data_IF_221126788018
#
_entry.id   IF_221126788018
#
_cell.length_a   1.000
_cell.length_b   1.000
_cell.length_c   1.000
_cell.angle_alpha   90.00
_cell.angle_beta   90.00
_cell.angle_gamma   90.00
#
_symmetry.space_group_name_H-M   'P 1'
#
loop_
_entity.id
_entity.type
_entity.pdbx_description
1 polymer ?
#
# COMPACT_ATOMS: atom_id res chain seq x y z
N UNK A 1 27.49 -14.26 -25.30
CA UNK A 1 28.04 -14.90 -24.83
C UNK A 1 26.91 -15.08 -23.57
N UNK A 2 26.40 -16.16 -22.65
CA UNK A 2 25.52 -16.04 -21.74
C UNK A 2 27.00 -16.34 -20.23
N UNK A 3 26.77 -16.03 -19.38
CA UNK A 3 28.14 -15.53 -18.53
C UNK A 3 28.09 -16.73 -17.72
N UNK A 4 29.15 -17.35 -17.80
CA UNK A 4 30.08 -18.57 -17.19
C UNK A 4 29.39 -18.55 -15.77
N UNK A 5 28.67 -19.04 -15.31
CA UNK A 5 28.74 -19.48 -13.23
C UNK A 5 29.29 -21.36 -13.38
N UNK A 6 29.35 -21.21 -12.45
CA UNK A 6 29.97 -23.07 -12.27
C UNK A 6 28.32 -23.52 -12.07
N UNK A 7 28.44 -25.11 -12.50
CA UNK A 7 27.23 -25.58 -12.33
C UNK A 7 26.60 -26.26 -10.71
N UNK A 8 28.21 -26.32 -10.21
CA UNK A 8 27.79 -25.98 -8.48
C UNK A 8 26.79 -25.19 -7.97
N UNK A 9 27.64 -23.93 -8.60
CA UNK A 9 26.44 -22.45 -7.66
C UNK A 9 25.39 -22.39 -8.50
N UNK A 10 24.94 -22.85 -9.71
CA UNK A 10 23.26 -22.49 -10.04
C UNK A 10 23.07 -24.18 -9.52
N UNK A 11 23.37 -25.39 -9.66
CA UNK A 11 22.98 -25.99 -8.16
C UNK A 11 22.30 -25.70 -6.69
N UNK A 12 23.14 -25.13 -6.20
CA UNK A 12 22.76 -24.67 -5.52
C UNK A 12 21.68 -23.45 -5.07
N UNK A 13 22.08 -22.72 -6.12
CA UNK A 13 21.00 -21.75 -6.00
C UNK A 13 19.43 -22.38 -6.19
N UNK A 14 19.57 -23.61 -6.89
CA UNK A 14 17.96 -24.08 -7.20
C UNK A 14 17.47 -24.92 -6.47
N UNK A 15 19.07 -25.49 -5.25
CA UNK A 15 18.31 -25.84 -3.97
C UNK A 15 17.47 -24.99 -2.93
N UNK A 16 18.27 -24.01 -2.65
CA UNK A 16 17.63 -22.66 -2.32
C UNK A 16 16.55 -22.40 -2.95
N UNK A 17 16.09 -22.33 -4.11
CA UNK A 17 14.63 -21.66 -4.78
C UNK A 17 13.30 -23.35 -4.05
N UNK A 18 13.84 -24.23 -4.21
CA UNK A 18 13.38 -24.98 -3.58
C UNK A 18 12.72 -24.72 -2.10
N UNK A 19 13.64 -24.58 -1.48
CA UNK A 19 13.58 -24.52 -0.16
C UNK A 19 12.52 -23.09 0.33
N UNK A 20 13.04 -21.86 -0.57
CA UNK A 20 11.62 -20.85 -0.16
C UNK A 20 10.51 -21.21 -0.73
N UNK A 21 10.45 -22.27 -1.62
CA UNK A 21 8.64 -22.59 -2.18
C UNK A 21 8.68 -23.62 -1.10
N UNK A 22 8.78 -24.45 -0.23
CA UNK A 22 8.42 -25.22 0.87
C UNK A 22 8.41 -24.45 1.94
N UNK A 23 9.13 -23.83 2.03
CA UNK A 23 9.04 -23.26 3.86
C UNK A 23 7.92 -21.91 3.07
N UNK A 24 7.32 -21.78 2.21
CA UNK A 24 6.08 -20.41 2.06
C UNK A 24 6.91 -19.24 1.94
N UNK A 25 8.12 -18.78 2.29
CA UNK A 25 9.31 -17.88 2.37
C UNK A 25 8.98 -16.90 0.76
N UNK A 26 8.18 -15.40 1.28
CA UNK A 26 8.84 -14.38 -0.11
C UNK A 26 9.86 -13.71 -0.10
N UNK A 27 10.46 -14.10 -1.08
CA UNK A 27 11.23 -12.91 -1.48
C UNK A 27 11.68 -12.00 -2.73
N UNK A 28 12.00 -10.92 -1.89
CA UNK A 28 11.92 -9.37 -3.01
C UNK A 28 12.98 -9.64 -3.24
N UNK A 29 13.67 -8.99 -3.73
CA UNK A 29 14.99 -8.87 -4.97
C UNK A 29 14.97 -7.50 -5.47
N UNK A 30 15.54 -6.68 -5.00
CA UNK A 30 15.19 -4.93 -6.01
C UNK A 30 17.08 -5.15 -6.50
N UNK A 31 16.86 -4.46 -8.04
CA UNK A 31 17.80 -4.03 -8.57
C UNK A 31 17.94 -2.76 -8.75
N UNK A 32 19.31 -1.80 -8.26
CA UNK A 32 19.25 -0.50 -8.75
C UNK A 32 20.37 -0.13 -9.09
N UNK A 33 21.10 0.59 -10.02
CA UNK A 33 21.98 1.03 -10.52
C UNK A 33 22.38 2.25 -11.75
N UNK A 34 23.52 2.65 -12.08
CA UNK A 34 23.53 3.81 -13.46
C UNK A 34 22.95 3.51 -14.21
N UNK A 35 23.13 1.93 -14.88
CA UNK A 35 22.75 1.78 -16.05
C UNK A 35 22.02 0.94 -16.66
N UNK A 36 20.59 1.17 -17.00
CA UNK A 36 19.33 0.52 -17.28
C UNK A 36 19.95 -0.89 -18.10
N UNK A 37 20.89 -0.56 -19.04
CA UNK A 37 21.49 -2.06 -20.17
C UNK A 37 22.28 -2.72 -19.32
N UNK A 38 22.95 -2.22 -18.20
CA UNK A 38 23.97 -3.28 -17.51
C UNK A 38 23.11 -4.45 -16.93
N UNK A 39 22.14 -3.38 -15.84
CA UNK A 39 21.07 -4.08 -14.65
C UNK A 39 20.57 -5.30 -15.53
N UNK A 40 19.58 -4.30 -16.47
CA UNK A 40 18.53 -5.59 -17.82
C UNK A 40 19.84 -6.65 -18.44
N UNK A 41 20.49 -6.24 -18.26
CA UNK A 41 21.41 -7.97 -18.84
C UNK A 41 21.78 -8.68 -17.56
N UNK A 42 22.02 -8.06 -16.34
CA UNK A 42 22.55 -9.01 -14.85
C UNK A 42 20.74 -9.52 -14.93
N UNK A 43 20.02 -9.04 -15.00
CA UNK A 43 18.71 -9.03 -14.25
C UNK A 43 18.66 -10.84 -15.05
N UNK A 44 18.47 -10.50 -16.18
CA UNK A 44 18.14 -11.53 -17.43
C UNK A 44 19.15 -12.71 -17.15
N UNK A 45 20.57 -12.28 -17.39
CA UNK A 45 20.97 -13.58 -17.01
C UNK A 45 20.64 -14.13 -15.48
N UNK A 46 20.70 -13.41 -14.47
CA UNK A 46 20.19 -14.13 -12.70
C UNK A 46 18.69 -14.64 -12.74
N UNK A 47 17.70 -14.56 -13.84
CA UNK A 47 16.58 -15.17 -14.20
C UNK A 47 16.64 -16.02 -14.51
N UNK A 48 17.77 -16.47 -15.68
CA UNK A 48 17.96 -17.61 -16.67
C UNK A 48 18.81 -18.77 -15.55
N UNK A 49 19.24 -18.56 -14.43
CA UNK A 49 19.45 -19.21 -13.22
C UNK A 49 18.59 -19.77 -12.63
N UNK A 50 17.27 -19.17 -12.45
CA UNK A 50 15.96 -19.71 -11.66
C UNK A 50 14.86 -20.63 -12.15
N UNK A 51 13.99 -21.40 -11.77
CA UNK A 51 13.13 -21.53 -12.31
C UNK A 51 11.65 -20.67 -11.95
N UNK A 52 11.70 -21.02 -13.82
CA UNK A 52 10.77 -19.68 -14.13
C UNK A 52 9.63 -19.21 -13.55
N UNK A 53 8.97 -21.00 -13.11
CA UNK A 53 7.78 -21.03 -12.19
C UNK A 53 7.76 -20.47 -11.26
N UNK A 54 8.75 -19.92 -10.63
CA UNK A 54 8.99 -19.87 -8.96
C UNK A 54 8.95 -17.84 -8.79
N UNK A 55 9.10 -17.27 -10.49
CA UNK A 55 9.96 -15.82 -10.26
C UNK A 55 8.67 -15.31 -10.71
N UNK A 56 8.99 -13.61 -10.32
CA UNK A 56 7.63 -12.56 -11.24
C UNK A 56 8.92 -11.61 -11.47
N UNK A 57 9.23 -10.87 -12.20
CA UNK A 57 9.33 -9.87 -13.03
C UNK A 57 9.39 -8.59 -12.96
N UNK A 58 9.58 -7.41 -12.31
CA UNK A 58 8.47 -5.69 -12.53
C UNK A 58 9.31 -4.92 -13.21
N UNK A 59 9.18 -4.49 -13.84
CA UNK A 59 9.77 -2.86 -14.29
C UNK A 59 9.00 -1.83 -13.98
N UNK A 60 9.40 -0.75 -13.34
CA UNK A 60 8.73 0.06 -13.10
C UNK A 60 9.09 0.95 -13.79
N UNK A 61 7.80 2.22 -13.95
CA UNK A 61 8.59 3.79 -14.55
C UNK A 61 7.64 4.69 -14.16
N UNK A 62 8.26 5.13 -12.59
CA UNK A 62 8.32 5.88 -11.69
C UNK A 62 7.56 7.28 -12.23
N UNK A 63 7.95 7.90 -13.61
CA UNK A 63 7.51 9.40 -13.91
C UNK A 63 6.09 9.22 -14.73
N UNK A 64 5.76 7.70 -14.61
CA UNK A 64 4.20 7.74 -15.24
C UNK A 64 3.66 7.39 -14.07
N UNK A 65 3.86 7.04 -12.73
CA UNK A 65 3.05 7.10 -11.83
C UNK A 65 2.14 8.34 -11.30
N UNK A 66 1.06 8.27 -11.76
CA UNK A 66 0.41 9.66 -11.18
C UNK A 66 -1.10 9.01 -11.08
N UNK A 67 -1.27 8.03 -9.78
CA UNK A 67 -2.40 7.61 -9.06
C UNK A 67 -1.83 6.65 -8.10
N UNK A 68 -2.95 6.50 -6.96
CA UNK A 68 -2.54 5.75 -5.86
C UNK A 68 -2.49 4.15 -6.32
N UNK A 69 -3.35 3.90 -7.29
CA UNK A 69 -3.15 2.39 -8.14
C UNK A 69 -1.52 2.00 -8.47
N UNK A 70 -1.09 3.24 -9.11
CA UNK A 70 0.72 3.73 -9.20
C UNK A 70 1.25 3.33 -8.19
N UNK A 71 1.40 3.82 -7.03
CA UNK A 71 1.95 4.01 -6.36
C UNK A 71 2.26 2.80 -5.59
N UNK A 72 1.33 2.05 -5.16
CA UNK A 72 0.63 1.03 -5.02
C UNK A 72 1.22 -0.26 -5.48
N UNK A 73 1.69 -0.35 -6.62
CA UNK A 73 2.25 -0.87 -7.50
C UNK A 73 3.09 -1.92 -6.81
N UNK A 74 3.77 -1.63 -6.03
CA UNK A 74 5.17 -1.67 -4.93
C UNK A 74 4.80 -2.59 -4.25
N UNK A 75 2.85 -2.53 -3.79
CA UNK A 75 2.53 -3.69 -2.51
C UNK A 75 2.29 -4.84 -3.62
N UNK A 76 1.67 -4.28 -4.84
CA UNK A 76 0.90 -5.69 -5.34
C UNK A 76 1.28 -6.12 -6.04
N UNK A 77 2.84 -5.92 -6.70
CA UNK A 77 3.91 -6.73 -7.52
C UNK A 77 4.77 -7.46 -6.57
N UNK A 78 4.52 -7.66 -4.72
CA UNK A 78 5.13 -8.19 -4.02
C UNK A 78 5.29 -9.40 -4.45
N UNK A 79 6.08 -10.46 -3.78
CA UNK A 79 6.12 -12.21 -4.10
C UNK A 79 4.92 -12.71 -3.48
N UNK A 80 4.30 -13.57 -3.85
CA UNK A 80 3.51 -14.31 -3.56
C UNK A 80 4.00 -15.46 -2.31
N UNK A 81 3.81 -16.07 -1.21
CA UNK A 81 4.21 -17.10 -0.99
C UNK A 81 4.91 -18.38 -1.44
N UNK A 82 6.26 -18.69 -0.99
CA UNK A 82 7.18 -19.55 -1.88
C UNK A 82 7.79 -18.94 -3.13
N UNK A 83 7.24 -17.50 -3.51
CA UNK A 83 7.63 -16.78 -4.94
C UNK A 83 8.60 -15.96 -4.34
N UNK A 84 9.36 -15.66 -5.65
CA UNK A 84 10.68 -14.58 -5.68
C UNK A 84 10.16 -13.80 -6.76
N UNK A 85 9.99 -12.39 -5.89
CA UNK A 85 9.76 -10.75 -7.06
C UNK A 85 10.95 -10.32 -7.44
N UNK A 86 11.35 -9.77 -8.92
CA UNK A 86 12.33 -8.99 -8.80
C UNK A 86 12.02 -7.68 -9.97
N UNK A 87 12.48 -6.83 -8.75
CA UNK A 87 12.30 -5.25 -9.47
C UNK A 87 13.31 -4.55 -9.92
N UNK A 88 13.11 -4.12 -11.13
CA UNK A 88 13.91 -2.88 -11.24
C UNK A 88 13.45 -1.40 -11.51
N UNK A 89 14.03 -0.09 -11.40
CA UNK A 89 13.57 1.21 -10.87
C UNK A 89 12.38 1.22 -10.00
N UNK A 90 12.84 0.30 -8.80
CA UNK A 90 12.01 0.46 -7.72
C UNK A 90 11.67 2.11 -7.44
N UNK A 91 11.17 2.06 -5.87
CA UNK A 91 10.62 3.66 -5.25
C UNK A 91 12.40 4.01 -4.66
N UNK A 92 13.71 3.33 -5.20
CA UNK A 92 15.01 4.40 -4.75
C UNK A 92 14.87 5.22 -6.83
N UNK A 93 14.64 4.72 -7.07
CA UNK A 93 14.52 5.15 -8.49
C UNK A 93 13.78 6.34 -8.75
N UNK A 94 12.79 6.01 -8.19
CA UNK A 94 11.68 7.29 -7.84
C UNK A 94 12.01 8.41 -6.44
N UNK A 95 12.43 8.20 -5.65
CA UNK A 95 13.10 9.19 -4.59
C UNK A 95 14.80 9.86 -5.40
N UNK A 96 15.06 9.07 -6.46
CA UNK A 96 16.45 9.56 -7.42
C UNK A 96 15.54 11.00 -7.97
N UNK A 97 14.44 10.27 -8.83
CA UNK A 97 13.41 11.06 -9.35
C UNK A 97 13.15 12.80 -9.11
N UNK A 98 12.68 12.21 -8.19
CA UNK A 98 11.97 13.45 -7.28
C UNK A 98 12.89 14.52 -6.31
N UNK A 99 13.94 13.63 -6.02
CA UNK A 99 15.12 14.44 -5.49
C UNK A 99 15.94 15.48 -6.16
N UNK A 100 16.14 15.33 -7.55
CA UNK A 100 16.77 15.79 -8.60
C UNK A 100 15.56 16.83 -9.22
N UNK A 101 14.32 17.15 -8.94
CA UNK A 101 13.49 18.20 -9.35
C UNK A 101 13.15 18.60 -7.99
N UNK A 102 14.03 18.47 -7.07
CA UNK A 102 14.05 18.88 -5.95
C UNK A 102 13.36 19.09 -4.12
N UNK A 103 12.48 17.86 -4.74
CA UNK A 103 11.39 17.46 -3.19
C UNK A 103 12.77 17.17 -2.37
N UNK A 104 11.95 17.14 -0.60
CA UNK A 104 12.74 16.74 0.03
C UNK A 104 13.35 15.16 -0.03
N UNK A 105 14.28 15.00 -0.03
CA UNK A 105 15.37 13.48 0.38
C UNK A 105 14.59 12.84 1.78
N UNK A 106 14.57 13.41 2.71
CA UNK A 106 14.50 12.95 3.91
C UNK A 106 12.81 12.09 3.87
N UNK A 107 11.79 13.02 4.10
CA UNK A 107 10.21 12.25 3.62
C UNK A 107 10.08 11.30 2.63
N UNK A 108 11.16 11.46 1.68
CA UNK A 108 10.79 10.20 0.67
C UNK A 108 11.62 8.97 1.26
N UNK A 109 12.84 9.17 1.95
CA UNK A 109 13.72 8.04 1.92
C UNK A 109 12.64 7.49 3.34
N UNK A 110 12.47 8.13 4.36
CA UNK A 110 11.11 7.59 5.35
C UNK A 110 10.40 6.59 4.90
N UNK A 111 9.40 7.05 3.52
CA UNK A 111 8.51 6.35 2.83
C UNK A 111 9.09 5.00 2.63
N UNK A 112 10.32 4.71 1.82
CA UNK A 112 11.02 4.20 1.23
C UNK A 112 11.19 3.29 2.84
N UNK A 113 11.55 3.52 3.82
CA UNK A 113 12.15 2.93 4.92
C UNK A 113 10.76 2.11 5.85
N UNK A 114 9.51 2.90 5.48
CA UNK A 114 8.43 2.09 6.38
C UNK A 114 7.76 1.76 5.54
N UNK A 115 8.15 1.42 3.80
CA UNK A 115 7.79 0.20 3.04
C UNK A 115 8.70 -1.23 2.87
N UNK A 116 9.74 -0.83 3.18
CA UNK A 116 10.94 -1.64 3.68
C UNK A 116 10.26 -2.88 4.91
N UNK A 117 10.37 -1.78 6.04
CA UNK A 117 9.90 -2.05 7.30
C UNK A 117 8.28 -3.07 7.08
N UNK A 118 7.27 -2.50 6.62
CA UNK A 118 6.27 -2.89 5.89
C UNK A 118 6.61 -4.79 5.59
N UNK A 119 7.41 -4.49 4.65
CA UNK A 119 7.61 -6.13 3.82
C UNK A 119 8.19 -7.13 4.97
N UNK A 120 9.33 -6.00 5.22
CA UNK A 120 9.93 -7.38 6.46
C UNK A 120 9.50 -8.13 7.75
N UNK A 121 8.41 -7.04 8.41
CA UNK A 121 7.35 -7.46 9.47
C UNK A 121 6.51 -7.98 9.18
N UNK A 122 6.08 -8.68 7.72
CA UNK A 122 5.03 -9.02 6.84
C UNK A 122 5.72 -10.82 6.66
N UNK A 123 7.23 -11.25 7.09
CA UNK A 123 8.02 -11.99 6.27
C UNK A 123 8.33 -11.54 5.77
N UNK A 124 8.20 -10.81 4.48
CA UNK A 124 9.13 -10.89 3.14
C UNK A 124 11.05 -10.78 3.43
N UNK A 125 11.61 -11.45 2.89
CA UNK A 125 13.36 -11.19 3.16
C UNK A 125 13.26 -10.37 1.87
N UNK A 126 13.82 -9.31 1.83
CA UNK A 126 14.25 -8.41 1.04
C UNK A 126 15.90 -8.37 0.87
N UNK A 127 16.34 -8.68 -0.70
CA UNK A 127 17.67 -8.10 -0.93
C UNK A 127 17.49 -7.45 -1.58
N UNK A 128 18.65 -6.51 -1.69
CA UNK A 128 19.04 -5.00 -2.26
C UNK A 128 19.87 -4.79 -2.93
N UNK A 129 20.46 -5.14 -4.34
CA UNK A 129 22.00 -4.89 -4.86
C UNK A 129 22.16 -3.71 -5.77
N UNK A 130 22.76 -3.10 -5.05
CA UNK A 130 23.38 -1.86 -6.29
C UNK A 130 24.28 -2.34 -7.04
N UNK A 131 24.04 -2.29 -8.50
CA UNK A 131 25.34 -2.34 -9.34
C UNK A 131 25.96 -1.28 -9.57
N UNK A 132 27.14 -0.72 -9.05
CA UNK A 132 28.15 0.11 -8.99
C UNK A 132 28.68 -0.31 -10.75
N UNK A 133 28.81 0.86 -11.23
CA UNK A 133 29.83 0.45 -12.59
C UNK A 133 30.62 1.51 -12.43
N UNK A 134 31.99 2.00 -13.30
CA UNK A 134 32.71 2.81 -13.42
C UNK A 134 32.27 3.24 -14.53
N UNK A 135 32.76 4.56 -14.48
CA UNK A 135 32.76 5.98 -15.92
C UNK A 135 33.47 4.70 -17.44
N UNK A 136 34.52 4.67 -17.03
CA UNK A 136 35.42 3.57 -18.03
C UNK A 136 34.55 2.29 -18.83
N UNK A 137 34.35 1.44 -17.48
CA UNK A 137 33.48 0.16 -18.04
C UNK A 137 32.36 0.30 -18.35
N UNK A 138 31.30 1.75 -18.35
CA UNK A 138 30.06 2.00 -18.77
C UNK A 138 30.30 2.56 -20.58
N UNK A 139 31.50 2.60 -20.16
CA UNK A 139 31.74 3.50 -22.11
C UNK A 139 32.25 2.18 -23.05
N UNK A 140 32.90 0.98 -22.23
CA UNK A 140 33.80 -0.30 -23.38
C UNK A 140 31.62 -1.20 -23.09
N UNK A 141 31.09 -0.86 -22.27
CA UNK A 141 30.03 -1.75 -22.13
C UNK A 141 28.96 -1.52 -23.60
N UNK A 142 28.69 0.08 -23.23
CA UNK A 142 27.86 1.21 -24.28
C UNK A 142 28.44 0.21 -26.08
N UNK A 143 29.83 0.33 -25.84
CA UNK A 143 30.58 0.35 -27.08
C UNK A 143 30.04 -1.13 -27.76
N UNK A 144 30.49 -2.33 -26.80
CA UNK A 144 30.46 -3.44 -26.70
C UNK A 144 28.78 -3.98 -27.78
N UNK A 145 27.90 -3.28 -26.84
CA UNK A 145 26.19 -3.51 -26.87
C UNK A 145 25.81 -2.93 -28.26
N UNK A 146 26.36 -1.80 -29.01
CA UNK A 146 25.74 -1.02 -30.24
C UNK A 146 24.79 -0.16 -29.62
N UNK A 147 24.58 0.89 -30.80
CA UNK A 147 24.15 1.68 -30.86
C UNK A 147 22.22 1.60 -30.80
N UNK A 148 21.62 2.00 -29.55
CA UNK A 148 19.81 1.85 -29.53
C UNK A 148 19.42 2.84 -30.87
N UNK A 149 18.35 1.63 -31.29
CA UNK A 149 17.17 2.34 -31.48
C UNK A 149 16.15 3.25 -30.93
N UNK A 150 16.91 4.47 -30.37
CA UNK A 150 15.62 4.97 -29.24
C UNK A 150 14.06 4.76 -29.46
N UNK A 151 13.46 4.04 -28.57
CA UNK A 151 12.37 4.02 -28.27
C UNK A 151 12.28 4.34 -26.59
N UNK A 152 11.78 5.25 -26.31
CA UNK A 152 11.59 5.77 -25.26
C UNK A 152 12.64 6.48 -24.54
N UNK A 153 13.00 7.89 -24.13
CA UNK A 153 13.63 8.30 -22.80
C UNK A 153 13.04 7.45 -21.56
N UNK A 154 14.62 6.83 -20.89
CA UNK A 154 14.79 6.63 -19.75
C UNK A 154 15.36 7.69 -18.96
N UNK A 155 15.04 7.75 -17.47
CA UNK A 155 15.88 8.78 -16.96
C UNK A 155 17.30 8.58 -16.58
N UNK A 156 17.33 7.66 -16.59
CA UNK A 156 18.93 6.38 -16.26
C UNK A 156 19.60 6.78 -17.66
N UNK A 157 18.94 7.06 -18.23
CA UNK A 157 19.36 6.71 -19.81
C UNK A 157 19.64 8.35 -20.35
N UNK A 158 19.17 9.29 -20.14
CA UNK A 158 18.83 10.67 -20.49
C UNK A 158 20.36 10.98 -20.10
N UNK A 159 20.97 12.21 -20.95
CA UNK A 159 22.04 13.18 -20.88
C UNK A 159 22.11 14.46 -20.20
N UNK A 160 21.01 14.28 -19.33
CA UNK A 160 20.27 15.52 -18.53
C UNK A 160 21.01 15.82 -17.12
N UNK A 161 21.70 13.99 -16.15
CA UNK A 161 21.91 14.31 -14.96
C UNK A 161 23.83 14.53 -15.26
N UNK A 162 23.95 15.12 -14.23
CA UNK A 162 25.53 14.85 -14.01
C UNK A 162 26.26 13.89 -13.21
N UNK A 163 26.39 12.26 -13.33
CA UNK A 163 26.71 11.52 -13.76
C UNK A 163 27.12 11.27 -11.88
N UNK A 164 28.23 12.32 -11.43
CA UNK A 164 29.15 12.53 -10.28
C UNK A 164 27.92 13.10 -9.07
N UNK A 165 27.33 14.44 -9.80
CA UNK A 165 26.71 15.15 -8.95
C UNK A 165 25.57 13.78 -8.23
N UNK A 166 25.09 13.27 -9.28
CA UNK A 166 24.01 12.52 -8.94
C UNK A 166 24.47 11.18 -7.97
N UNK A 167 25.31 10.37 -8.39
CA UNK A 167 26.21 9.49 -7.46
C UNK A 167 26.54 9.95 -6.02
N UNK A 168 27.35 10.76 -5.76
CA UNK A 168 27.46 11.21 -4.97
C UNK A 168 26.59 12.57 -4.18
N UNK A 169 25.53 12.61 -4.54
CA UNK A 169 24.91 13.94 -3.82
C UNK A 169 23.07 13.56 -3.33
N UNK A 170 22.78 12.19 -4.34
CA UNK A 170 21.68 11.58 -4.36
C UNK A 170 21.74 10.41 -3.95
N UNK A 171 22.38 9.37 -4.47
CA UNK A 171 22.23 7.88 -4.43
C UNK A 171 23.28 7.14 -3.10
N UNK A 172 24.03 7.78 -3.39
CA UNK A 172 25.13 7.19 -2.64
C UNK A 172 24.53 7.77 -0.69
N UNK A 173 24.07 8.91 -0.31
CA UNK A 173 23.58 9.29 0.82
C UNK A 173 21.49 8.41 0.76
N UNK A 174 21.15 8.22 -0.34
CA UNK A 174 19.90 7.28 0.16
C UNK A 174 19.95 6.32 0.29
N UNK A 175 21.61 5.53 -0.33
CA UNK A 175 21.98 3.94 0.12
C UNK A 175 22.26 4.28 1.74
N UNK A 176 22.81 5.44 2.11
CA UNK A 176 23.27 5.06 3.73
C UNK A 176 22.88 5.17 4.47
N UNK A 177 21.34 5.52 4.24
CA UNK A 177 20.31 6.35 5.12
C UNK A 177 19.08 5.17 5.28
N UNK A 178 18.82 4.30 4.07
CA UNK A 178 18.24 2.63 3.48
C UNK A 178 18.78 1.78 4.03
N UNK A 179 20.02 1.78 4.13
CA UNK A 179 21.00 0.73 4.82
C UNK A 179 20.63 0.13 5.93
N UNK A 180 19.42 -0.77 6.44
CA UNK A 180 19.11 -1.29 7.36
C UNK A 180 19.28 -2.31 7.79
N UNK A 181 19.34 -2.80 9.73
CA UNK A 181 19.86 -4.31 9.44
C UNK A 181 18.50 -5.31 8.86
N UNK A 182 17.43 -5.02 8.81
CA UNK A 182 16.38 -5.75 8.27
C UNK A 182 16.54 -5.94 6.75
N UNK A 183 16.90 -5.12 5.98
CA UNK A 183 17.25 -4.96 4.63
C UNK A 183 18.05 -4.05 4.20
N UNK A 184 19.65 -4.54 4.22
CA UNK A 184 20.55 -3.99 3.89
C UNK A 184 21.02 -3.62 2.36
N UNK A 185 21.88 -2.70 1.87
CA UNK A 185 22.49 -2.66 0.58
C UNK A 185 23.56 -3.47 0.44
N UNK A 186 23.52 -4.10 -0.57
CA UNK A 186 25.16 -4.82 -1.29
C UNK A 186 25.40 -4.30 -2.75
N UNK A 187 26.37 -3.60 -2.39
CA UNK A 187 26.60 -2.96 -3.39
C UNK A 187 28.00 -3.88 -4.64
N UNK A 188 27.64 -4.14 -5.38
CA UNK A 188 28.46 -5.30 -6.69
C UNK A 188 28.75 -4.75 -7.53
N UNK A 189 30.29 -4.16 -7.15
CA UNK A 189 31.11 -3.60 -8.30
C UNK A 189 30.91 -4.56 -10.33
N UNK A 190 30.77 -3.65 -11.37
CA UNK A 190 30.68 -4.38 -12.42
C UNK A 190 32.36 -4.07 -13.26
N UNK A 191 33.13 -4.88 -13.20
CA UNK A 191 34.49 -4.90 -13.76
C UNK A 191 34.30 -5.93 -15.20
N UNK A 192 33.84 -6.85 -14.77
CA UNK A 192 33.44 -8.07 -15.58
C UNK A 192 32.24 -8.64 -15.38
N UNK A 193 31.29 -9.07 -16.25
CA UNK A 193 30.16 -9.68 -16.34
C UNK A 193 30.02 -11.11 -15.93
N UNK A 194 30.55 -11.68 -15.85
CA UNK A 194 30.88 -13.43 -15.06
C UNK A 194 31.03 -13.13 -13.90
N UNK A 195 31.94 -12.48 -13.64
CA UNK A 195 31.88 -12.18 -12.06
C UNK A 195 31.55 -11.62 -11.13
N UNK A 196 30.51 -10.19 -11.82
CA UNK A 196 29.31 -9.57 -11.34
C UNK A 196 28.35 -10.54 -10.70
N UNK A 197 27.92 -11.13 -12.08
CA UNK A 197 27.04 -12.35 -12.01
C UNK A 197 27.25 -13.31 -10.47
N UNK A 198 28.54 -13.69 -10.94
CA UNK A 198 28.82 -15.07 -9.51
C UNK A 198 28.50 -14.00 -8.22
N UNK A 199 28.88 -12.83 -8.09
CA UNK A 199 28.62 -11.92 -6.98
C UNK A 199 27.01 -11.51 -6.61
N UNK A 200 26.58 -11.10 -7.46
CA UNK A 200 25.09 -11.07 -7.62
C UNK A 200 23.85 -12.54 -6.81
N UNK A 201 24.74 -13.89 -7.36
CA UNK A 201 23.98 -14.59 -7.15
C UNK A 201 24.19 -15.52 -5.53
N UNK A 202 25.82 -15.39 -5.24
CA UNK A 202 25.93 -15.33 -3.95
C UNK A 202 25.45 -14.66 -2.88
N UNK A 203 25.28 -13.01 -3.12
CA UNK A 203 25.17 -12.46 -2.63
C UNK A 203 23.27 -12.51 -2.14
N UNK A 204 22.61 -12.96 -3.12
CA UNK A 204 21.18 -13.40 -2.94
C UNK A 204 21.54 -14.61 -2.23
N UNK A 205 22.44 -15.75 -2.19
CA UNK A 205 21.85 -16.59 -1.53
C UNK A 205 22.52 -16.50 0.01
N UNK A 206 23.41 -15.50 -0.26
CA UNK A 206 23.89 -15.44 1.02
C UNK A 206 22.78 -14.68 2.06
N UNK A 207 22.35 -13.53 1.51
CA UNK A 207 21.11 -13.01 2.22
C UNK A 207 20.08 -13.76 2.56
N UNK A 208 19.65 -14.68 1.81
CA UNK A 208 18.32 -14.75 1.88
C UNK A 208 18.17 -16.87 2.63
N UNK A 209 19.78 -17.11 2.53
CA UNK A 209 20.05 -18.48 3.79
C UNK A 209 20.06 -17.40 4.89
N UNK A 210 20.72 -16.48 4.98
CA UNK A 210 21.24 -15.83 6.68
C UNK A 210 19.73 -15.56 7.20
N UNK A 211 19.01 -14.98 6.22
CA UNK A 211 17.13 -14.52 6.51
C UNK A 211 16.26 -16.21 6.90
N UNK A 212 16.52 -17.20 6.24
CA UNK A 212 15.73 -18.54 6.73
C UNK A 212 16.38 -18.98 7.97
N UNK A 213 17.93 -18.46 8.08
CA UNK A 213 18.15 -18.99 9.89
C UNK A 213 18.15 -18.31 10.92
N UNK A 214 18.12 -17.48 10.60
CA UNK A 214 18.27 -16.33 11.48
C UNK A 214 16.37 -15.53 11.32
N UNK A 215 15.57 -16.00 13.03
CA UNK A 215 14.54 -15.08 12.80
C UNK A 215 14.78 -13.64 13.28
N UNK A 216 13.71 -12.97 12.88
CA UNK A 216 13.77 -11.21 13.00
C UNK A 216 13.11 -11.56 14.46
N UNK A 217 13.38 -11.14 15.44
CA UNK A 217 13.04 -10.43 16.59
C UNK A 217 12.93 -8.83 16.55
N UNK A 218 11.35 -8.65 15.91
CA UNK A 218 11.13 -7.44 16.14
C UNK A 218 10.97 -6.77 17.73
N UNK A 219 11.07 -5.89 18.42
CA UNK A 219 10.68 -5.52 19.52
C UNK A 219 8.70 -5.27 19.48
N UNK A 220 8.56 -6.25 20.46
CA UNK A 220 6.81 -5.89 20.14
C UNK A 220 6.17 -4.76 20.08
N UNK A 221 5.30 -4.00 19.02
CA UNK A 221 4.84 -2.69 19.41
C UNK A 221 3.67 -2.87 19.97
N UNK A 222 3.34 -1.37 20.65
CA UNK A 222 2.28 -1.31 21.33
C UNK A 222 1.56 -0.26 20.53
N UNK A 223 0.56 -0.32 20.23
CA UNK A 223 -0.62 0.35 19.18
C UNK A 223 -0.33 1.83 20.14
N UNK A 224 0.08 3.55 19.96
CA UNK A 224 -0.01 3.88 20.41
C UNK A 224 -1.28 5.38 20.07
N UNK A 225 -1.75 5.57 20.65
CA UNK A 225 -2.56 7.09 20.94
C UNK A 225 -1.98 7.94 20.58
N UNK A 226 -1.48 8.93 19.44
CA UNK A 226 -1.63 9.98 18.88
C UNK A 226 -1.79 10.99 18.61
N UNK A 227 -3.30 10.63 18.63
CA UNK A 227 -4.19 11.52 17.76
C UNK A 227 -5.45 12.01 18.55
N UNK A 228 -6.33 13.48 18.69
CA UNK A 228 -7.70 13.14 18.83
C UNK A 228 -8.53 12.33 18.55
N UNK A 229 -9.21 12.06 19.47
CA UNK A 229 -10.84 11.14 19.02
C UNK A 229 -11.65 12.03 18.85
N UNK A 230 -12.56 12.09 18.01
CA UNK A 230 -13.43 12.96 17.33
C UNK A 230 -14.72 11.71 18.10
N UNK A 231 -14.73 10.58 18.46
CA UNK A 231 -16.01 10.01 18.35
C UNK A 231 -16.49 10.68 19.86
N UNK A 232 -15.55 10.50 21.21
CA UNK A 232 -15.49 11.67 22.49
C UNK A 232 -16.31 13.09 21.73
N UNK A 233 -16.71 13.27 21.12
CA UNK A 233 -17.15 14.68 20.59
C UNK A 233 -18.66 14.43 20.37
N UNK A 234 -18.86 12.98 19.85
CA UNK A 234 -20.14 13.00 19.06
C UNK A 234 -21.18 13.21 19.50
N UNK A 235 -22.32 14.01 18.98
CA UNK A 235 -23.49 14.24 19.78
C UNK A 235 -24.32 13.15 19.02
N UNK A 236 -24.92 12.77 19.84
CA UNK A 236 -25.95 11.15 18.89
C UNK A 236 -27.09 12.10 18.67
N UNK A 237 -27.81 12.75 19.33
CA UNK A 237 -28.88 13.90 19.21
C UNK A 237 -29.25 14.40 17.82
N UNK A 238 -27.98 14.77 17.14
CA UNK A 238 -28.33 15.57 15.67
C UNK A 238 -29.53 14.74 15.04
N UNK A 239 -30.41 15.33 14.13
CA UNK A 239 -31.59 14.98 13.55
C UNK A 239 -31.33 15.85 12.08
N UNK A 240 -31.55 15.16 11.31
CA UNK A 240 -31.97 16.05 9.44
C UNK A 240 -33.27 16.72 9.59
N UNK A 241 -33.38 18.06 9.49
CA UNK A 241 -34.54 18.69 8.94
C UNK A 241 -35.17 19.01 7.68
N UNK A 242 -34.27 19.62 6.74
CA UNK A 242 -34.56 19.53 5.50
C UNK A 242 -34.32 18.35 4.47
N UNK A 243 -34.47 17.19 4.68
CA UNK A 243 -33.34 16.29 3.91
C UNK A 243 -33.54 16.19 2.37
N UNK A 244 -34.96 16.51 1.98
CA UNK A 244 -34.55 15.88 0.55
C UNK A 244 -34.45 17.06 -0.55
N UNK A 245 -34.29 18.64 -0.07
CA UNK A 245 -34.12 19.80 -0.66
C UNK A 245 -32.85 19.87 -0.56
N UNK A 246 -31.87 19.05 0.97
CA UNK A 246 -30.20 19.00 0.64
C UNK A 246 -29.58 17.74 0.31
N UNK A 247 -30.76 16.83 0.22
CA UNK A 247 -29.77 15.27 -0.68
C UNK A 247 -29.66 16.03 -2.03
N UNK A 248 -30.62 16.70 -2.99
CA UNK A 248 -31.05 16.51 -4.04
C UNK A 248 -29.45 17.88 -4.77
N UNK A 249 -29.32 19.20 -3.64
CA UNK A 249 -28.31 20.02 -3.84
C UNK A 249 -27.19 19.28 -3.78
N UNK A 250 -26.65 18.84 -2.74
CA UNK A 250 -25.21 17.78 -2.40
C UNK A 250 -25.32 16.65 -3.27
N UNK A 251 -26.21 16.20 -3.80
CA UNK A 251 -26.01 15.30 -5.07
C UNK A 251 -25.71 16.07 -6.48
N UNK A 252 -25.87 16.87 -6.45
CA UNK A 252 -25.95 17.79 -7.90
C UNK A 252 -24.58 18.16 -7.64
N UNK A 253 -23.97 18.49 -6.84
CA UNK A 253 -22.61 19.19 -6.36
C UNK A 253 -21.67 18.45 -6.23
N UNK A 254 -21.80 17.03 -5.89
CA UNK A 254 -20.73 15.69 -5.69
C UNK A 254 -20.99 15.39 -7.18
N UNK A 255 -21.81 15.30 -7.98
CA UNK A 255 -21.99 14.93 -8.94
C UNK A 255 -21.11 16.02 -10.62
N UNK A 256 -20.66 17.38 -9.93
CA UNK A 256 -19.97 17.96 -10.77
C UNK A 256 -18.53 18.16 -10.52
N UNK A 257 -18.59 17.57 -9.16
CA UNK A 257 -17.01 17.67 -8.21
C UNK A 257 -16.42 16.30 -9.02
N UNK A 258 -17.20 15.34 -9.34
CA UNK A 258 -16.70 14.40 -9.77
C UNK A 258 -16.04 14.27 -11.32
N UNK A 259 -16.56 15.15 -12.08
CA UNK A 259 -16.25 15.66 -13.40
C UNK A 259 -14.87 16.67 -13.36
N UNK A 260 -14.60 17.18 -12.37
CA UNK A 260 -13.54 18.06 -12.02
C UNK A 260 -12.64 17.11 -11.60
N UNK A 261 -12.68 15.81 -10.71
CA UNK A 261 -11.88 14.93 -10.22
C UNK A 261 -11.36 14.18 -10.90
N UNK A 262 -11.89 13.83 -11.94
CA UNK A 262 -12.08 13.21 -13.36
C UNK A 262 -10.58 14.07 -14.27
N UNK A 263 -11.03 15.30 -14.59
CA UNK A 263 -10.37 16.40 -15.10
C UNK A 263 -8.84 16.05 -14.59
N UNK A 264 -8.87 16.75 -13.30
CA UNK A 264 -7.26 16.83 -12.47
C UNK A 264 -6.81 15.53 -12.37
N UNK A 265 -7.42 14.15 -12.31
CA UNK A 265 -6.51 13.43 -12.75
C UNK A 265 -6.17 12.45 -10.92
N UNK A 266 -6.64 13.99 -9.80
CA UNK A 266 -7.01 13.07 -8.67
C UNK A 266 -7.51 12.16 -8.49
N UNK A 267 -7.48 11.43 -7.04
CA UNK A 267 -8.21 10.04 -7.05
C UNK A 267 -8.58 10.15 -5.20
N UNK A 268 -10.03 9.68 -5.56
CA UNK A 268 -10.65 9.74 -3.91
C UNK A 268 -10.67 8.31 -3.23
N UNK A 269 -10.32 7.76 -2.21
CA UNK A 269 -10.22 6.78 -1.36
C UNK A 269 -11.28 6.94 0.06
N UNK A 270 -12.53 6.35 -0.08
CA UNK A 270 -13.60 6.64 0.94
C UNK A 270 -13.94 5.18 2.01
N UNK A 271 -13.62 5.41 3.23
CA UNK A 271 -13.42 4.38 3.99
C UNK A 271 -14.81 4.35 4.95
N UNK A 272 -15.35 2.98 4.59
CA UNK A 272 -16.81 3.18 5.72
C UNK A 272 -16.36 2.06 6.53
N UNK A 273 -16.14 2.47 7.86
CA UNK A 273 -16.32 0.91 8.96
C UNK A 273 -17.36 2.07 10.24
N UNK A 274 -17.60 1.64 11.74
CA UNK A 274 -18.86 1.58 12.26
C UNK A 274 -19.46 0.47 12.64
N UNK A 275 -20.47 0.76 13.73
CA UNK A 275 -21.17 -0.47 14.59
C UNK A 275 -21.51 -1.51 13.80
N UNK A 276 -22.26 -2.78 13.83
CA UNK A 276 -23.28 -3.14 12.95
C UNK A 276 -24.70 -2.31 13.03
N UNK A 277 -25.56 -2.38 12.46
CA UNK A 277 -25.94 -1.66 12.07
C UNK A 277 -26.39 0.14 12.15
N UNK A 278 -24.88 0.64 12.03
CA UNK A 278 -25.18 1.84 11.72
C UNK A 278 -25.23 2.65 10.51
N UNK A 279 -25.67 2.19 9.25
CA UNK A 279 -26.01 2.25 8.45
C UNK A 279 -25.12 2.53 7.35
N UNK A 280 -23.76 2.19 7.06
CA UNK A 280 -22.69 1.98 6.39
C UNK A 280 -23.21 2.24 4.59
N UNK A 281 -24.03 0.33 4.22
CA UNK A 281 -24.45 0.61 3.25
C UNK A 281 -25.50 1.43 2.70
N UNK A 282 -26.24 2.06 3.41
CA UNK A 282 -27.26 3.24 3.31
C UNK A 282 -26.90 4.75 3.08
N UNK A 283 -25.68 4.96 3.38
CA UNK A 283 -24.89 5.85 3.07
C UNK A 283 -24.08 5.87 1.64
N UNK A 284 -23.45 4.75 2.12
CA UNK A 284 -22.79 4.26 0.51
C UNK A 284 -24.03 4.52 -0.62
N UNK A 285 -24.72 3.60 -0.26
CA UNK A 285 -25.94 3.97 -1.71
C UNK A 285 -26.30 5.15 -1.62
N UNK A 286 -26.20 6.13 -1.14
CA UNK A 286 -27.19 7.16 -0.95
C UNK A 286 -25.65 8.51 -2.03
N UNK A 287 -24.59 8.15 -1.72
CA UNK A 287 -23.58 8.77 -1.62
C UNK A 287 -23.57 8.58 -3.46
N UNK A 288 -23.67 7.14 -3.88
CA UNK A 288 -22.96 6.67 -5.26
C UNK A 288 -24.20 6.91 -6.14
N UNK A 289 -25.21 7.37 -5.80
CA UNK A 289 -26.65 7.98 -6.70
C UNK A 289 -26.32 9.19 -7.20
N UNK A 290 -25.37 9.76 -6.29
CA UNK A 290 -24.75 11.30 -6.73
C UNK A 290 -24.01 10.97 -7.89
N UNK A 291 -23.03 9.95 -7.75
CA UNK A 291 -22.09 9.48 -8.44
C UNK A 291 -22.08 8.80 -10.22
N UNK A 292 -21.87 9.31 -11.16
CA UNK A 292 -21.36 8.95 -12.88
C UNK A 292 -20.95 7.26 -12.13
N UNK A 293 -21.62 5.80 -12.66
CA UNK A 293 -21.05 4.82 -12.49
C UNK A 293 -19.86 4.50 -12.72
N UNK A 294 -19.41 5.08 -13.77
CA UNK A 294 -17.98 5.22 -14.63
C UNK A 294 -16.80 5.27 -13.67
N UNK A 295 -17.44 6.31 -13.24
CA UNK A 295 -16.45 7.09 -12.28
C UNK A 295 -15.82 6.87 -10.84
N UNK A 296 -16.53 5.59 -10.10
CA UNK A 296 -16.37 5.00 -8.96
C UNK A 296 -16.45 3.57 -8.79
N UNK A 297 -15.69 2.86 -8.20
CA UNK A 297 -15.78 1.63 -7.32
C UNK A 297 -16.45 1.81 -5.70
N UNK A 298 -17.06 0.37 -5.16
CA UNK A 298 -17.24 -0.02 -3.95
C UNK A 298 -17.11 -1.72 -4.11
N UNK A 299 -15.60 -1.24 -2.82
CA UNK A 299 -15.45 -2.63 -2.37
C UNK A 299 -16.08 -3.21 -1.54
N UNK A 300 -16.60 -3.95 -0.94
CA UNK A 300 -16.76 -5.12 0.36
C UNK A 300 -15.69 -6.06 0.54
N UNK A 301 -15.60 -5.35 2.19
CA UNK A 301 -14.49 -6.28 2.10
C UNK A 301 -14.89 -7.07 3.40
N UNK A 302 -14.78 -8.79 3.06
CA UNK A 302 -14.72 -9.60 3.58
C UNK A 302 -13.43 -10.76 4.64
N UNK A 303 -13.92 -12.22 4.70
CA UNK A 303 -12.56 -12.57 4.60
C UNK A 303 -11.91 -12.69 3.70
N UNK A 304 -10.39 -13.13 3.72
CA UNK A 304 -9.54 -13.21 2.58
C UNK A 304 -9.95 -14.34 2.27
N UNK A 305 -10.09 -14.59 0.91
CA UNK A 305 -9.78 -15.88 0.10
C UNK A 305 -8.68 -15.91 -0.89
N UNK A 306 -8.47 -16.96 -1.54
CA UNK A 306 -7.13 -17.36 -2.43
C UNK A 306 -6.21 -16.44 -2.55
N UNK A 307 -5.75 -15.89 -3.08
CA UNK A 307 -4.30 -15.15 -3.20
C UNK A 307 -4.49 -13.95 -2.35
N UNK A 308 -5.61 -13.41 -1.59
CA UNK A 308 -5.37 -12.63 -0.24
C UNK A 308 -4.61 -13.48 0.09
N UNK A 309 -4.86 -14.57 0.91
CA UNK A 309 -4.35 -15.34 1.74
C UNK A 309 -2.45 -15.45 1.73
N UNK A 310 -2.09 -16.03 -0.11
CA UNK A 310 -0.52 -15.92 -0.20
C UNK A 310 0.28 -14.56 -0.23
N UNK A 311 -0.35 -13.19 0.06
CA UNK A 311 0.30 -12.28 -0.41
C UNK A 311 0.34 -11.55 1.51
N UNK A 312 0.53 -10.57 1.77
CA UNK A 312 0.69 -9.34 2.62
C UNK A 312 -0.68 -8.84 3.14
N UNK A 313 -1.00 -8.25 4.18
CA UNK A 313 -2.10 -8.27 4.75
C UNK A 313 -2.75 -6.98 3.85
N UNK A 314 -1.80 -5.85 3.27
CA UNK A 314 -2.36 -4.94 2.53
C UNK A 314 -2.52 -4.61 1.21
N UNK A 315 -2.04 -5.86 0.92
CA UNK A 315 -2.05 -6.11 -0.89
C UNK A 315 -3.80 -6.47 -1.25
N UNK A 316 -4.48 -6.86 -0.85
CA UNK A 316 -6.32 -6.99 -0.74
C UNK A 316 -6.71 -5.78 -0.92
N UNK A 317 -6.32 -4.99 -0.26
CA UNK A 317 -6.55 -3.40 -0.48
C UNK A 317 -5.85 -2.74 -1.49
N UNK A 318 -4.62 -2.93 -1.51
CA UNK A 318 -3.74 -2.23 -2.82
C UNK A 318 -3.97 -2.37 -4.36
N UNK A 319 -4.77 -3.97 -4.09
CA UNK A 319 -5.31 -4.12 -5.63
C UNK A 319 -6.19 -3.33 -6.11
N UNK A 320 -7.38 -2.85 -5.02
CA UNK A 320 -8.56 -2.06 -5.64
C UNK A 320 -8.51 -0.59 -5.56
N UNK A 321 -7.05 -0.26 -5.34
CA UNK A 321 -7.05 1.42 -5.51
C UNK A 321 -7.13 1.97 -7.02
N UNK A 322 -7.84 3.31 -6.41
CA UNK A 322 -8.51 3.98 -7.35
C UNK A 322 -7.23 4.55 -8.53
N UNK A 323 -7.47 4.77 -9.88
CA UNK A 323 -6.81 4.78 -11.22
C UNK A 323 -7.12 6.47 -11.07
N UNK A 324 -5.91 7.38 -11.31
CA UNK A 324 -6.45 8.48 -12.03
C UNK A 324 -7.72 9.33 -12.35
N UNK A 325 -8.42 10.23 -11.26
CA UNK A 325 -9.46 10.54 -11.59
C UNK A 325 -10.67 9.81 -10.88
N UNK A 326 -10.49 8.52 -10.16
CA UNK A 326 -11.51 7.42 -9.98
C UNK A 326 -11.80 8.12 -8.30
N UNK A 327 -12.97 7.04 -8.18
CA UNK A 327 -13.45 7.16 -6.14
C UNK A 327 -13.13 5.18 -6.51
N UNK A 328 -12.39 5.12 -5.30
CA UNK A 328 -13.10 3.79 -4.63
C UNK A 328 -13.78 3.82 -3.45
N UNK A 329 -14.26 2.84 -2.95
CA UNK A 329 -15.61 3.25 -1.79
C UNK A 329 -15.47 1.82 -1.08
N UNK A 330 -14.20 1.34 0.23
CA UNK A 330 -14.40 0.95 1.34
C UNK A 330 -15.29 0.54 2.07
N UNK A 331 -16.29 -1.02 2.19
CA UNK A 331 -17.37 -0.80 2.78
C UNK A 331 -16.89 -2.04 3.90
N UNK A 332 -16.73 -1.65 5.00
CA UNK A 332 -15.36 -1.96 5.83
C UNK A 332 -13.95 -2.03 5.00
N UNK A 333 -13.09 -2.07 5.29
CA UNK A 333 -10.97 -1.63 5.47
C UNK A 333 -10.18 -2.52 5.97
N UNK A 334 -8.85 -2.12 5.47
CA UNK A 334 -7.97 -2.48 6.40
C UNK A 334 -7.94 -2.30 7.71
N UNK A 335 -9.11 -1.72 8.53
CA UNK A 335 -8.75 -1.40 9.81
C UNK A 335 -9.62 -2.59 10.29
N UNK A 336 -10.17 -3.69 10.01
CA UNK A 336 -10.48 -4.74 10.35
C UNK A 336 -9.29 -5.50 10.99
N UNK A 337 -7.88 -5.02 10.58
CA UNK A 337 -7.12 -6.12 11.89
C UNK A 337 -6.52 -4.72 12.86
N UNK A 338 -7.30 -3.62 13.41
CA UNK A 338 -7.30 -3.17 14.85
C UNK A 338 -8.62 -3.14 15.02
N UNK A 339 -9.49 -3.68 14.69
CA UNK A 339 -10.95 -4.06 15.54
C UNK A 339 -11.43 -5.55 15.45
N UNK A 340 -11.83 -5.97 14.19
CA UNK A 340 -12.55 -7.38 14.44
C UNK A 340 -11.27 -8.66 15.08
N UNK A 341 -10.24 -8.46 14.16
CA UNK A 341 -9.27 -9.50 14.61
C UNK A 341 -8.24 -9.40 15.56
N UNK A 342 -8.32 -8.67 16.00
CA UNK A 342 -7.52 -8.83 17.56
C UNK A 342 -8.35 -9.46 18.75
N UNK A 343 -9.94 -9.05 18.25
CA UNK A 343 -10.88 -9.73 19.03
C UNK A 343 -11.07 -10.77 18.86
N UNK A 344 -11.39 -11.21 17.51
CA UNK A 344 -11.54 -12.90 17.23
C UNK A 344 -10.58 -13.44 17.37
N UNK A 345 -9.17 -13.22 17.58
CA UNK A 345 -7.98 -14.03 17.58
C UNK A 345 -7.63 -14.41 16.17
N UNK A 346 -8.27 -13.34 15.06
CA UNK A 346 -7.66 -14.03 13.64
C UNK A 346 -6.38 -13.14 13.52
N UNK A 347 -5.32 -12.16 14.52
CA UNK A 347 -3.96 -12.02 14.57
C UNK A 347 -3.51 -12.08 15.32
N UNK A 348 -2.39 -11.94 15.57
CA UNK A 348 -1.48 -11.98 16.82
C UNK A 348 -1.16 -10.19 17.75
N UNK A 349 -0.68 -10.58 18.57
CA UNK A 349 -0.39 -9.39 19.51
C UNK A 349 0.85 -8.36 18.41
N UNK A 350 1.78 -8.88 17.93
CA UNK A 350 2.77 -8.01 17.32
C UNK A 350 2.01 -7.65 15.58
N UNK A 351 1.43 -8.18 15.17
CA UNK A 351 0.48 -7.87 14.37
C UNK A 351 -0.66 -6.80 14.44
N UNK A 352 -1.22 -6.89 15.59
CA UNK A 352 -2.38 -5.60 16.09
C UNK A 352 -1.13 -4.64 16.54
N UNK A 353 -0.04 -5.13 17.20
CA UNK A 353 0.77 -4.18 17.28
C UNK A 353 1.26 -3.01 16.39
N UNK A 354 1.88 -3.83 15.50
CA UNK A 354 2.53 -3.01 14.28
C UNK A 354 1.34 -2.67 13.49
N UNK A 355 0.38 -2.67 13.50
CA UNK A 355 -0.86 -2.32 12.52
C UNK A 355 -0.70 -1.01 12.28
N UNK A 356 -0.83 0.17 13.43
CA UNK A 356 -1.23 1.47 13.32
C UNK A 356 -0.05 2.04 12.37
N UNK A 357 1.19 1.50 12.78
CA UNK A 357 2.05 2.34 11.72
C UNK A 357 2.09 2.09 10.66
N UNK A 358 1.77 0.28 10.24
CA UNK A 358 1.35 0.34 8.88
C UNK A 358 0.92 0.56 7.42
N UNK A 359 -0.42 0.62 8.98
CA UNK A 359 -1.98 2.03 7.91
C UNK A 359 -1.21 3.29 7.80
N UNK A 360 -1.25 3.60 8.61
CA UNK A 360 0.17 5.27 8.17
C UNK A 360 0.73 5.78 7.27
N UNK A 361 1.79 4.40 7.18
CA UNK A 361 2.30 4.42 5.96
C UNK A 361 1.54 4.17 4.74
N UNK A 362 0.75 3.62 4.85
CA UNK A 362 -0.10 3.02 3.48
C UNK A 362 -1.11 4.36 3.41
N UNK A 363 -1.13 4.91 4.15
CA UNK A 363 -2.25 6.36 4.09
C UNK A 363 -1.74 7.42 3.41
N UNK A 364 -0.64 7.28 4.16
CA UNK A 364 0.58 8.53 3.11
C UNK A 364 1.14 8.07 2.19
N UNK A 365 1.75 7.16 1.58
CA UNK A 365 1.59 6.98 0.30
C UNK A 365 0.46 6.99 -0.71
N UNK A 366 -0.74 7.05 -0.48
CA UNK A 366 -2.06 7.03 -0.91
C UNK A 366 -1.83 8.77 -1.47
N UNK A 367 -1.63 9.56 0.03
CA UNK A 367 -1.62 11.00 -0.05
C UNK A 367 -0.86 11.84 -1.02
N UNK A 368 0.35 10.73 -0.68
CA UNK A 368 1.58 11.45 -1.37
C UNK A 368 1.58 12.15 -2.96
N UNK A 369 0.70 10.88 -3.74
CA UNK A 369 0.09 11.16 -4.83
C UNK A 369 -1.68 11.76 -5.32
N UNK A 370 -1.73 12.81 -5.09
CA UNK A 370 -2.35 13.62 -4.39
C UNK A 370 -3.84 13.02 -4.34
N UNK A 371 -3.87 11.99 -3.64
CA UNK A 371 -4.89 11.07 -3.28
C UNK A 371 -5.64 10.98 -2.13
N UNK A 372 -7.08 11.66 -2.26
CA UNK A 372 -7.50 12.39 -1.25
C UNK A 372 -8.23 11.18 -0.08
N UNK A 373 -8.01 11.36 1.06
CA UNK A 373 -8.91 9.83 1.88
C UNK A 373 -9.30 10.74 2.91
N UNK A 374 -10.82 10.05 3.38
CA UNK A 374 -11.71 10.02 4.06
C UNK A 374 -12.21 8.89 4.39
N UNK A 375 -12.27 8.95 6.00
CA UNK A 375 -12.15 8.20 6.83
C UNK A 375 -13.05 8.15 7.51
N UNK A 376 -14.22 7.69 7.55
CA UNK A 376 -15.95 7.47 7.91
C UNK A 376 -16.23 6.51 9.14
N UNK A 377 -15.99 6.87 10.38
CA UNK A 377 -16.81 5.74 11.67
C UNK A 377 -18.26 6.46 11.84
N UNK A 378 -19.07 5.17 11.60
CA UNK A 378 -21.04 5.29 11.88
C UNK A 378 -20.84 5.16 13.05
N UNK A 379 -21.22 5.97 14.06
CA UNK A 379 -21.74 5.85 15.74
C UNK A 379 -23.02 5.93 15.95
N UNK A 380 -23.50 5.19 16.63
CA UNK A 380 -24.87 4.56 16.85
C UNK A 380 -24.58 4.68 18.42
N UNK A 381 -25.73 4.67 19.47
CA UNK A 381 -26.20 4.11 20.67
C UNK A 381 -26.08 2.72 20.96
N UNK A 382 -25.56 1.91 21.87
CA UNK A 382 -26.06 0.75 22.19
C UNK A 382 -27.74 0.61 21.69
N UNK A 383 -28.61 1.28 22.08
CA UNK A 383 -29.44 1.07 22.55
C UNK A 383 -30.40 1.08 20.89
N UNK A 384 -29.67 2.20 20.41
CA UNK A 384 -30.44 2.36 18.30
C UNK A 384 -29.81 1.21 17.90
N UNK A 385 -28.51 0.78 18.19
CA UNK A 385 -28.15 -0.55 17.48
C UNK A 385 -29.22 -1.63 17.92
N UNK A 386 -29.66 -2.16 19.20
CA UNK A 386 -31.06 -3.41 19.67
C UNK A 386 -32.06 -2.99 19.05
N UNK A 387 -32.31 -1.80 18.71
CA UNK A 387 -33.85 -1.57 18.42
C UNK A 387 -33.70 -1.53 16.46
N UNK A 388 -32.11 -1.25 16.47
CA UNK A 388 -32.05 -1.21 14.52
C UNK A 388 -32.33 -3.03 14.65
N UNK A 389 -31.30 -3.76 15.14
CA UNK A 389 -31.88 -5.30 15.14
C UNK A 389 -33.43 -5.61 15.21
N UNK A 390 -33.80 -5.56 16.44
CA UNK A 390 -35.59 -6.45 16.57
C UNK A 390 -36.00 -5.71 15.02
N UNK A 391 -35.64 -4.50 14.65
CA UNK A 391 -36.65 -4.11 13.30
C UNK A 391 -36.41 -4.88 12.05
N UNK A 392 -35.20 -5.34 12.10
CA UNK A 392 -34.69 -6.10 10.88
C UNK A 392 -34.92 -7.19 11.03
N UNK A 393 -35.24 -8.16 12.22
CA UNK A 393 -35.47 -9.44 12.69
C UNK A 393 -37.19 -9.34 12.63
N UNK A 394 -37.90 -8.49 12.42
CA UNK A 394 -39.47 -8.05 12.32
C UNK A 394 -39.13 -7.68 10.71
N UNK A 395 -38.76 -7.65 10.23
CA UNK A 395 -38.72 -7.13 8.67
C UNK A 395 -38.27 -8.28 7.81
N UNK A 396 -39.23 -9.03 7.02
CA UNK A 396 -38.85 -10.20 6.39
C UNK A 396 -37.88 -9.79 4.90
N UNK A 397 -38.04 -8.56 4.53
CA UNK A 397 -36.78 -8.16 3.23
C UNK A 397 -35.71 -7.79 4.19
N UNK A 398 -35.60 -7.91 5.63
CA UNK A 398 -34.04 -7.57 5.76
C UNK A 398 -33.45 -8.71 7.11
N UNK A 399 -34.00 -9.51 7.23
CA UNK A 399 -33.96 -10.20 8.30
C UNK A 399 -32.55 -11.31 7.98
N UNK A 400 -32.27 -11.14 6.48
CA UNK A 400 -31.30 -12.12 6.39
C UNK A 400 -29.76 -11.04 6.55
N UNK A 401 -30.09 -10.03 7.09
CA UNK A 401 -29.07 -8.75 7.69
C UNK A 401 -28.51 -9.07 8.82
N UNK A 402 -29.38 -10.05 9.83
CA UNK A 402 -28.68 -10.49 11.28
C UNK A 402 -28.45 -11.61 11.29
N UNK A 403 -27.52 -12.29 12.10
CA UNK A 403 -26.80 -13.33 12.04
C UNK A 403 -26.64 -13.52 13.84
N UNK A 404 -26.08 -14.39 14.34
CA UNK A 404 -25.61 -14.93 15.58
C UNK A 404 -24.83 -14.66 15.51
N UNK A 405 -23.81 -14.34 14.69
CA UNK A 405 -22.79 -13.50 14.89
C UNK A 405 -23.00 -12.01 15.38
N UNK A 406 -23.74 -11.20 15.07
CA UNK A 406 -23.93 -9.61 15.16
C UNK A 406 -24.44 -9.60 16.49
N UNK A 407 -25.50 -10.81 17.24
CA UNK A 407 -25.39 -10.66 18.88
C UNK A 407 -24.04 -10.87 19.81
N UNK A 408 -23.52 -11.94 19.34
CA UNK A 408 -22.22 -12.05 19.68
C UNK A 408 -21.49 -10.97 19.47
N UNK A 409 -21.24 -10.17 18.60
CA UNK A 409 -20.18 -8.62 18.53
C UNK A 409 -20.87 -8.07 19.42
N UNK A 410 -22.08 -7.28 19.71
CA UNK A 410 -23.31 -6.91 20.83
C UNK A 410 -22.52 -7.34 22.13
N UNK A 411 -22.44 -8.43 22.26
CA UNK A 411 -22.21 -8.82 23.74
C UNK A 411 -20.48 -8.15 24.11
N UNK A 412 -19.86 -8.55 23.30
CA UNK A 412 -18.43 -7.72 23.27
C UNK A 412 -18.46 -6.14 22.87
N UNK A 413 -19.39 -5.33 23.42
CA UNK A 413 -19.38 -3.84 22.84
C UNK A 413 -18.52 -2.89 23.87
N UNK A 414 -18.25 -3.32 24.89
CA UNK A 414 -16.94 -2.29 25.92
C UNK A 414 -15.53 -3.03 25.43
N UNK A 415 -15.56 -3.77 25.16
CA UNK A 415 -14.01 -4.81 24.22
C UNK A 415 -13.80 -3.87 22.92
N UNK A 416 -14.97 -3.70 21.91
CA UNK A 416 -14.80 -3.29 20.77
C UNK A 416 -14.72 -1.62 20.39
N UNK A 417 -15.47 -0.96 21.69
CA UNK A 417 -15.07 0.10 21.77
C UNK A 417 -13.57 0.52 22.41
N UNK A 418 -13.07 -0.18 23.42
CA UNK A 418 -11.43 -0.12 23.36
C UNK A 418 -10.80 0.23 22.41
N UNK A 419 -11.07 -0.84 21.44
CA UNK A 419 -10.34 -0.95 20.05
C UNK A 419 -10.55 -0.06 19.17
N UNK A 420 -11.51 0.51 19.11
CA UNK A 420 -12.10 1.35 17.93
C UNK A 420 -11.78 2.59 18.61
N UNK A 421 -11.26 2.92 20.03
CA UNK A 421 -10.79 4.89 20.41
C UNK A 421 -9.65 4.43 20.01
N UNK A 422 -8.61 3.43 20.02
CA UNK A 422 -6.97 3.01 19.53
C UNK A 422 -7.14 3.42 18.32
N UNK A 423 -8.16 2.80 17.56
CA UNK A 423 -7.73 3.16 16.09
C UNK A 423 -7.96 4.20 15.70
N UNK A 424 -8.87 4.68 16.26
CA UNK A 424 -9.12 6.09 15.74
C UNK A 424 -7.85 7.18 16.19
N UNK A 425 -7.39 6.99 17.36
CA UNK A 425 -6.24 7.96 18.03
C UNK A 425 -5.11 7.79 17.77
N UNK A 426 -4.89 6.37 17.23
CA UNK A 426 -3.67 5.90 16.57
C UNK A 426 -3.62 6.41 15.12
N UNK A 427 -4.65 6.82 14.39
CA UNK A 427 -4.77 7.03 12.90
C UNK A 427 -5.46 8.05 12.65
N UNK A 428 -5.96 8.80 13.45
CA UNK A 428 -6.46 10.30 12.78
C UNK A 428 -5.55 11.37 12.63
N UNK A 429 -4.83 11.28 11.09
CA UNK A 429 -3.73 11.70 10.86
C UNK A 429 -4.64 13.08 10.09
N UNK A 430 -3.33 14.05 9.75
CA UNK A 430 -3.87 15.34 8.77
C UNK A 430 -4.28 15.08 7.63
N UNK A 431 -3.53 13.94 6.53
CA UNK A 431 -3.44 13.36 5.38
C UNK A 431 -4.75 12.28 5.07
N UNK A 432 -5.22 12.16 5.87
CA UNK A 432 -6.29 11.24 6.22
C UNK A 432 -6.87 11.03 7.64
N UNK A 433 -7.83 12.04 7.92
CA UNK A 433 -8.70 12.00 8.66
C UNK A 433 -10.01 11.36 8.94
N UNK A 434 -10.38 10.71 10.54
CA UNK A 434 -11.48 10.28 10.95
C UNK A 434 -12.57 11.35 10.83
N UNK A 435 -13.71 10.86 10.22
CA UNK A 435 -15.00 11.71 10.16
C UNK A 435 -15.93 10.92 11.15
N UNK A 436 -16.19 11.23 12.16
CA UNK A 436 -17.23 10.62 12.73
C UNK A 436 -19.05 10.73 12.43
N UNK A 437 -19.84 10.18 11.85
CA UNK A 437 -20.71 10.56 11.53
C UNK A 437 -22.01 9.70 12.27
N UNK A 438 -22.73 11.22 13.00
CA UNK A 438 -23.41 10.34 14.65
C UNK A 438 -25.33 9.92 13.65
N UNK A 439 -24.85 8.34 13.28
CA UNK A 439 -26.01 7.97 12.63
C UNK A 439 -27.22 7.33 13.31
N UNK A 440 -27.38 7.99 14.23
CA UNK A 440 -28.57 7.83 15.39
C UNK A 440 -29.63 8.36 14.19
N UNK A 441 -30.27 9.22 13.95
CA UNK A 441 -30.92 9.79 12.31
C UNK A 441 -29.67 9.43 11.49
N UNK A 442 -30.44 8.36 10.59
CA UNK A 442 -29.79 7.29 9.60
C UNK A 442 -30.09 8.64 8.33
N UNK A 443 -30.89 9.71 8.25
CA UNK A 443 -30.96 10.98 7.25
C UNK A 443 -30.05 11.99 7.54
N UNK A 444 -29.84 12.14 9.00
CA UNK A 444 -28.65 13.39 9.34
C UNK A 444 -27.35 12.79 8.95
N UNK A 445 -27.11 11.14 9.31
CA UNK A 445 -25.50 10.63 9.00
C UNK A 445 -25.68 10.76 7.42
N UNK A 446 -26.42 10.29 6.59
CA UNK A 446 -26.22 10.39 5.26
C UNK A 446 -26.23 11.99 4.88
N UNK A 447 -26.87 12.98 4.67
CA UNK A 447 -26.09 13.95 4.64
C UNK A 447 -24.84 14.76 4.94
N UNK A 448 -24.73 14.42 6.52
CA UNK A 448 -23.01 14.04 6.81
C UNK A 448 -22.24 13.90 6.20
N UNK A 449 -21.83 12.48 5.69
CA UNK A 449 -21.20 11.71 4.70
C UNK A 449 -21.31 12.40 3.04
N UNK A 450 -22.62 13.06 2.81
CA UNK A 450 -22.43 13.72 1.47
C UNK A 450 -21.61 15.36 1.83
N UNK A 451 -22.10 15.72 2.70
CA UNK A 451 -21.19 17.23 2.80
C UNK A 451 -19.98 16.85 3.10
N UNK A 452 -19.09 15.67 3.47
CA UNK A 452 -17.83 15.67 4.00
C UNK A 452 -17.52 15.00 2.89
N UNK A 453 -17.86 14.50 1.96
CA UNK A 453 -17.43 14.05 0.48
C UNK A 453 -17.48 15.53 -0.43
N UNK A 454 -18.62 16.05 -0.27
CA UNK A 454 -18.48 17.52 -1.57
C UNK A 454 -17.26 18.24 -0.76
N UNK A 455 -17.23 18.48 0.28
CA UNK A 455 -16.55 19.36 0.77
C UNK A 455 -14.58 19.40 0.75
N UNK A 456 -14.50 18.06 1.17
CA UNK A 456 -13.24 17.49 0.54
C UNK A 456 -12.74 17.23 -0.76
N UNK A 457 -13.84 17.55 -1.80
CA UNK A 457 -13.68 17.58 -2.64
C UNK A 457 -13.45 19.22 -3.13
N UNK A 458 -14.31 20.15 -2.74
CA UNK A 458 -13.96 21.26 -2.95
C UNK A 458 -13.05 21.33 -2.89
N UNK A 459 -12.33 21.60 -1.57
CA UNK A 459 -10.91 21.89 -0.89
C UNK A 459 -9.76 21.53 -1.92
N UNK A 460 -9.53 19.69 -2.02
CA UNK A 460 -8.73 19.52 -3.33
C UNK A 460 -8.48 19.83 -4.43
N UNK A 461 -9.72 20.57 -5.05
CA UNK A 461 -9.76 20.43 -6.38
C UNK A 461 -10.02 22.20 -6.70
N UNK A 462 -10.17 23.07 -5.78
CA UNK A 462 -10.32 24.69 -5.76
C UNK A 462 -8.60 24.99 -5.44
N UNK A 463 -7.98 24.29 -4.98
CA UNK A 463 -6.87 24.38 -5.17
C UNK A 463 -5.56 23.91 -6.86
#
# INVERSE_FOLDING_TARGET
MAATISDDLAAELTVLQRRIVNENQQVLVIFEGRSGRVMGRVINEFMNLLEPRGITYTHFVPEEMSSPRDMLRYITREPAKGKISIYDRSWYSRIVAEVNEGRDADELQNLAMSLERYFSNNGVIIVKIFLNISDETMDEVAQRLGKKRLKSSSFLTDDHIDPKKWRDKIVMPMIASTNTPFAPWDIVDVQDLDMCMAMVVHTFMERVVHRLEHEVHLPPKTVESRYPNPRKEADLTKTAKSYKSELEELSADIARLQLKLAESGRSMVLVFEGWDAAGKGGSIKRLVRSLNPRGYYVVPVAAPVGDEKVHTYLWRFAINMPKAGHITIFDRSWYGRMMVEPIEGFCNEDEYGRSASQIRGFEKMISELGGIIIKFWMEISPEEQLARFEARRANPVKSWKITDEDWRNREKWPVYEEYVDRMIESTNTSFAPWVVVESEDKKYGRLKVLRTVRDAMKEALDD
#
